data_IF_862049008177
#
_entry.id   IF_862049008177
#
_cell.length_a   1.000
_cell.length_b   1.000
_cell.length_c   1.000
_cell.angle_alpha   90.00
_cell.angle_beta   90.00
_cell.angle_gamma   90.00
#
_symmetry.space_group_name_H-M   'P 1'
#
loop_
_entity.id
_entity.type
_entity.pdbx_description
1 polymer ?
#
# COMPACT_ATOMS: atom_id res chain seq x y z
N UNK A 1 -19.69 -42.11 -0.34
CA UNK A 1 -18.25 -41.89 -0.26
C UNK A 1 -18.76 -40.30 -0.71
N UNK A 2 -17.17 -39.79 0.56
CA UNK A 2 -17.79 -38.10 1.23
C UNK A 2 -16.61 -36.95 -0.31
N UNK A 3 -17.67 -36.41 -0.17
CA UNK A 3 -17.31 -34.71 -0.57
C UNK A 3 -16.74 -33.98 0.21
N UNK A 4 -15.36 -33.99 0.28
CA UNK A 4 -15.00 -33.07 1.18
C UNK A 4 -14.46 -32.57 0.16
N UNK A 5 -15.04 -30.84 -0.26
CA UNK A 5 -14.75 -29.59 -0.72
C UNK A 5 -14.45 -29.10 0.44
N UNK A 6 -12.46 -28.96 0.27
CA UNK A 6 -11.84 -28.10 1.42
C UNK A 6 -12.05 -26.75 0.51
N UNK A 7 -13.48 -26.38 1.54
CA UNK A 7 -13.39 -24.68 1.07
C UNK A 7 -12.37 -24.10 2.29
N UNK A 8 -10.97 -23.43 1.99
CA UNK A 8 -10.44 -22.68 2.80
C UNK A 8 -9.40 -22.52 1.53
N UNK A 9 -9.18 -21.54 1.42
CA UNK A 9 -7.89 -20.93 0.77
C UNK A 9 -8.34 -20.19 -1.35
N UNK A 10 -9.50 -19.52 -1.21
CA UNK A 10 -9.15 -18.23 -2.15
C UNK A 10 -8.17 -17.46 -1.58
N UNK A 11 -7.22 -17.49 -0.80
CA UNK A 11 -6.34 -16.39 -0.76
C UNK A 11 -6.09 -15.73 -2.11
N UNK A 12 -6.51 -14.65 -2.37
CA UNK A 12 -6.83 -13.89 -3.22
C UNK A 12 -4.74 -13.35 -3.66
N UNK A 13 -4.18 -13.51 -4.83
CA UNK A 13 -3.25 -13.90 -5.22
C UNK A 13 -2.43 -12.57 -5.27
N UNK A 14 -3.27 -11.44 -4.56
CA UNK A 14 -2.62 -10.19 -4.38
C UNK A 14 -2.30 -9.93 -3.09
N UNK A 15 -3.22 -10.68 -2.17
CA UNK A 15 -2.71 -10.78 -0.72
C UNK A 15 -1.58 -11.62 -0.08
N UNK A 16 -1.41 -12.67 -0.85
CA UNK A 16 -0.53 -13.83 -0.76
C UNK A 16 0.71 -12.96 -1.35
N UNK A 17 0.79 -12.19 -2.42
CA UNK A 17 1.88 -11.68 -2.79
C UNK A 17 2.04 -10.64 -2.11
N UNK A 18 1.43 -9.36 -1.36
CA UNK A 18 1.85 -9.01 -0.30
C UNK A 18 2.59 -9.45 0.59
N UNK A 19 1.87 -10.36 1.82
CA UNK A 19 2.49 -10.83 2.53
C UNK A 19 3.38 -11.78 2.23
N UNK A 20 4.22 -12.12 1.14
CA UNK A 20 5.47 -12.20 0.67
C UNK A 20 6.46 -11.39 1.26
N UNK A 21 6.02 -10.15 1.04
CA UNK A 21 7.17 -9.07 1.16
C UNK A 21 8.02 -8.96 2.73
N UNK A 22 9.19 -8.86 2.46
CA UNK A 22 10.16 -8.49 4.30
C UNK A 22 10.47 -7.68 4.27
N UNK A 23 9.84 -6.54 3.31
CA UNK A 23 9.84 -5.14 3.53
C UNK A 23 9.45 -4.25 2.67
N UNK A 24 9.09 -2.64 3.04
CA UNK A 24 8.62 -1.68 2.43
C UNK A 24 9.07 -1.96 0.87
N UNK A 25 10.01 -1.43 0.71
CA UNK A 25 10.91 -1.25 -0.65
C UNK A 25 10.22 -2.27 -1.60
N UNK A 26 10.22 -3.72 -1.41
CA UNK A 26 10.06 -4.30 -2.24
C UNK A 26 8.52 -4.53 -2.46
N UNK A 27 7.36 -3.72 -1.86
CA UNK A 27 6.35 -3.75 -1.94
C UNK A 27 6.18 -2.26 -3.14
N UNK A 28 6.88 -1.52 -2.76
CA UNK A 28 7.16 -0.29 -3.80
C UNK A 28 7.54 -0.09 -4.88
N UNK A 29 8.71 -1.54 -5.05
CA UNK A 29 9.16 -1.71 -6.50
C UNK A 29 8.50 -2.14 -7.34
N UNK A 30 7.51 -3.36 -6.53
CA UNK A 30 6.93 -4.55 -7.28
C UNK A 30 5.44 -3.61 -7.77
N UNK A 31 4.99 -2.38 -6.79
CA UNK A 31 4.00 -1.88 -7.81
C UNK A 31 4.29 -0.62 -8.18
N UNK A 32 5.29 -0.38 -9.01
CA UNK A 32 6.03 0.92 -9.55
C UNK A 32 5.61 2.34 -8.72
N UNK A 33 6.29 2.72 -8.00
CA UNK A 33 5.87 3.49 -6.75
C UNK A 33 7.66 3.83 -6.75
N UNK A 34 7.81 4.62 -7.44
CA UNK A 34 8.95 5.44 -6.79
C UNK A 34 9.11 6.46 -5.74
N UNK A 35 10.28 5.96 -5.13
CA UNK A 35 10.19 6.62 -3.53
C UNK A 35 11.63 6.74 -3.56
N UNK A 36 12.09 7.95 -2.45
CA UNK A 36 13.29 8.62 -1.65
C UNK A 36 13.78 7.45 -0.88
N UNK A 37 14.80 6.86 -0.68
CA UNK A 37 15.32 5.89 0.50
C UNK A 37 15.39 6.52 1.69
N UNK A 38 15.99 8.15 1.47
CA UNK A 38 15.78 8.37 2.62
C UNK A 38 15.05 9.05 3.77
N UNK A 39 13.68 9.25 2.56
CA UNK A 39 12.85 8.94 3.00
C UNK A 39 12.31 7.22 3.96
N UNK A 40 12.50 6.58 3.30
CA UNK A 40 11.60 5.24 3.55
C UNK A 40 12.77 4.99 5.14
N UNK A 41 14.40 5.31 4.99
CA UNK A 41 15.02 5.00 6.05
C UNK A 41 14.15 5.48 7.70
N UNK A 42 13.88 6.69 7.22
CA UNK A 42 13.26 7.87 8.59
C UNK A 42 12.31 7.14 8.96
N UNK A 43 11.19 7.10 8.09
CA UNK A 43 9.61 6.97 7.91
C UNK A 43 8.87 5.53 7.84
N UNK A 44 10.21 4.53 7.97
CA UNK A 44 9.33 3.06 7.17
C UNK A 44 8.49 2.52 8.20
N UNK A 45 8.71 3.12 9.97
CA UNK A 45 7.24 2.32 10.53
C UNK A 45 6.45 2.72 10.82
N UNK A 46 6.27 3.95 10.05
CA UNK A 46 5.02 4.17 10.33
C UNK A 46 4.51 4.63 8.62
N UNK A 47 5.05 4.05 7.84
CA UNK A 47 4.75 3.45 6.42
C UNK A 47 3.92 2.63 6.04
N UNK A 48 4.88 1.57 6.95
CA UNK A 48 4.35 0.09 6.99
C UNK A 48 2.75 0.02 8.02
N UNK A 49 2.72 0.87 8.55
CA UNK A 49 1.60 0.56 9.87
C UNK A 49 0.50 1.25 9.03
N UNK A 50 0.73 2.28 8.21
CA UNK A 50 -0.72 3.25 7.51
C UNK A 50 -0.77 1.97 6.36
N UNK A 51 0.24 1.37 5.66
CA UNK A 51 0.06 0.64 4.53
C UNK A 51 -1.26 -0.86 4.76
N UNK A 52 -0.92 -1.40 5.75
CA UNK A 52 -1.72 -2.26 6.72
C UNK A 52 -2.55 -1.53 7.55
N UNK A 53 -2.92 -0.80 7.58
CA UNK A 53 -4.36 0.46 7.83
C UNK A 53 -4.77 -0.04 6.88
N UNK A 54 -4.67 0.23 5.61
CA UNK A 54 -5.06 0.32 4.41
C UNK A 54 -6.01 -0.84 3.76
N UNK A 55 -4.87 -1.72 4.14
CA UNK A 55 -5.20 -3.21 3.35
C UNK A 55 -6.13 -3.55 4.03
N UNK A 56 -6.56 -3.50 5.26
CA UNK A 56 -7.24 -3.83 6.34
C UNK A 56 -8.92 -3.38 6.08
N UNK A 57 -9.03 -2.14 5.75
CA UNK A 57 -10.14 -1.07 5.09
C UNK A 57 -10.31 -1.73 3.90
N UNK A 58 -9.13 -1.48 3.04
CA UNK A 58 -9.83 -1.65 1.20
C UNK A 58 -9.90 -2.65 1.07
N UNK A 59 -9.65 -4.08 1.89
CA UNK A 59 -9.60 -5.05 1.13
C UNK A 59 -8.91 -5.85 -0.44
N UNK A 60 -7.63 -5.52 -0.79
CA UNK A 60 -8.06 -4.84 -2.37
C UNK A 60 -7.80 -6.42 -2.80
N UNK A 61 -8.60 -6.61 -4.06
CA UNK A 61 -8.38 -7.45 -4.47
C UNK A 61 -7.80 -7.83 -5.83
N UNK A 62 -6.98 -7.05 -6.09
CA UNK A 62 -6.48 -6.80 -7.13
C UNK A 62 -5.11 -6.15 -7.17
N UNK A 63 -4.05 -5.63 -8.12
CA UNK A 63 -2.95 -4.80 -8.00
C UNK A 63 -3.03 -3.87 -7.95
N UNK A 64 -3.94 -2.90 -8.94
CA UNK A 64 -4.50 -1.83 -8.76
C UNK A 64 -4.76 -1.19 -7.26
N UNK A 65 -5.88 -1.77 -6.93
CA UNK A 65 -6.73 -1.71 -5.53
C UNK A 65 -5.34 -1.87 -4.57
N UNK A 66 -4.36 -2.42 -4.53
CA UNK A 66 -3.33 -2.62 -3.46
C UNK A 66 -2.11 -1.79 -3.64
N UNK A 67 -1.83 -1.45 -5.24
CA UNK A 67 -1.18 0.01 -5.57
C UNK A 67 -1.85 1.05 -5.02
N UNK A 68 -2.88 1.44 -5.27
CA UNK A 68 -3.47 2.55 -4.52
C UNK A 68 -4.02 2.44 -2.78
N UNK A 69 -3.82 1.13 -2.12
CA UNK A 69 -3.27 1.47 -1.23
C UNK A 69 -2.11 1.82 -0.57
N UNK A 70 -1.16 1.19 -0.93
CA UNK A 70 -0.04 1.58 -0.89
C UNK A 70 0.91 2.79 -1.03
N UNK A 71 -0.04 3.22 -2.33
CA UNK A 71 0.15 4.94 -2.68
C UNK A 71 -0.53 5.86 -1.92
N UNK A 72 -1.62 5.48 -1.28
CA UNK A 72 -2.02 6.42 -0.27
C UNK A 72 -1.86 6.41 0.80
N UNK A 73 -1.01 5.16 1.46
CA UNK A 73 0.14 5.29 2.89
C UNK A 73 0.86 6.39 2.43
N UNK A 74 2.16 5.80 1.48
CA UNK A 74 3.21 6.98 1.27
C UNK A 74 2.48 8.32 1.41
N UNK A 75 1.77 9.04 0.50
CA UNK A 75 1.52 10.10 0.45
C UNK A 75 0.77 10.63 1.57
N UNK A 76 0.15 10.13 2.29
CA UNK A 76 -0.45 10.37 4.06
C UNK A 76 0.93 10.60 4.75
N UNK A 77 2.09 9.68 5.18
CA UNK A 77 3.01 9.99 5.83
C UNK A 77 4.28 11.43 5.36
N UNK A 78 4.08 11.44 3.84
CA UNK A 78 4.68 12.50 3.58
C UNK A 78 4.20 13.94 3.71
N UNK A 79 2.62 14.09 3.49
CA UNK A 79 1.98 14.94 3.79
C UNK A 79 1.36 15.40 5.52
N UNK A 80 2.01 14.40 6.26
CA UNK A 80 2.34 14.60 7.74
C UNK A 80 3.50 15.11 7.94
N UNK A 81 4.29 15.35 7.49
CA UNK A 81 5.57 16.33 7.70
C UNK A 81 5.16 17.86 7.01
N UNK A 82 4.46 18.42 5.97
CA UNK A 82 4.27 19.22 5.91
C UNK A 82 3.44 20.58 6.87
N UNK A 83 4.11 21.51 7.18
CA UNK A 83 3.17 22.40 8.20
C UNK A 83 1.65 22.53 7.58
N UNK A 84 0.78 22.51 8.49
CA UNK A 84 -1.10 22.73 8.24
C UNK A 84 -1.16 23.54 7.46
N UNK A 85 -0.13 25.30 7.06
CA UNK A 85 -0.91 26.12 6.09
C UNK A 85 -0.27 25.76 4.88
N UNK A 86 1.02 24.91 4.74
CA UNK A 86 1.51 24.22 3.34
C UNK A 86 0.84 23.14 2.62
N UNK A 87 0.42 22.15 3.81
CA UNK A 87 -0.09 20.74 3.66
C UNK A 87 -1.57 21.48 2.09
N UNK A 88 -1.15 21.77 1.13
CA UNK A 88 -2.39 21.35 0.00
C UNK A 88 -3.09 20.11 0.02
N UNK A 89 -4.37 20.15 0.16
CA UNK A 89 -4.90 18.68 0.21
C UNK A 89 -4.38 17.89 -1.05
N UNK A 90 -3.58 17.29 -0.83
CA UNK A 90 -3.44 15.96 -1.79
C UNK A 90 -4.80 15.17 -2.24
N UNK A 91 -5.59 15.85 -3.22
CA UNK A 91 -6.68 15.36 -3.21
C UNK A 91 -6.66 13.95 -4.20
N UNK A 92 -5.46 13.43 -3.88
CA UNK A 92 -5.28 11.80 -5.22
C UNK A 92 -4.94 12.60 -6.53
N UNK A 93 -3.98 13.56 -6.39
CA UNK A 93 -3.95 14.51 -7.32
C UNK A 93 -3.75 13.89 -8.81
N UNK A 94 -4.27 14.11 -10.00
CA UNK A 94 -5.01 13.27 -11.08
C UNK A 94 -3.38 12.74 -12.17
N UNK A 95 -2.33 13.64 -11.43
CA UNK A 95 -0.88 12.89 -12.36
C UNK A 95 -0.54 11.87 -11.25
N UNK A 96 -0.93 11.35 -9.78
CA UNK A 96 -1.00 10.15 -9.56
C UNK A 96 -2.05 8.71 -9.40
N UNK A 97 -2.78 8.91 -10.01
CA UNK A 97 -3.80 8.57 -10.57
C UNK A 97 -3.78 8.46 -12.37
N UNK A 98 -3.45 8.91 -12.98
CA UNK A 98 -3.03 8.56 -14.57
C UNK A 98 -1.82 8.90 -14.82
N UNK A 99 -1.33 7.32 -14.83
CA UNK A 99 0.31 6.41 -16.00
C UNK A 99 0.10 5.22 -15.88
#
# INVERSE_FOLDING_TARGET
MNKLRNEAMSQNDIQTKIASFTCIEEALDYFDIGFDSRFIDKHRVELVKRFNGYLILTKPEDWFSARRALKNAYCKVQRSLLDKTTRSACRGCTSCQRR
#
